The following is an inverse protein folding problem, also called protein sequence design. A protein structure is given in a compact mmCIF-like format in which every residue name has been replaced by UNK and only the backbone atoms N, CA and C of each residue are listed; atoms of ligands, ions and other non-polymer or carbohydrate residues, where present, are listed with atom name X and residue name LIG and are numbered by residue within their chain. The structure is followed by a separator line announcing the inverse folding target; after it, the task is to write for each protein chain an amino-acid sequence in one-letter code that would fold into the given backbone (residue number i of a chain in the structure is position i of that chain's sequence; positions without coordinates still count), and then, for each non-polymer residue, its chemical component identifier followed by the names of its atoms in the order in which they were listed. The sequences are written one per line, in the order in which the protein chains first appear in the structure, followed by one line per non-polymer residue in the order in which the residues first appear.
data_IF_785850026675
#
_entry.id   IF_785850026675
#
_cell.length_a   1.000
_cell.length_b   1.000
_cell.length_c   1.000
_cell.angle_alpha   90.00
_cell.angle_beta   90.00
_cell.angle_gamma   90.00
#
_symmetry.space_group_name_H-M   'P 1'
#
loop_
_entity.id
_entity.type
_entity.pdbx_description
1 polymer ?
#
# COMPACT_ATOMS: atom_id res chain seq x y z
N UNK A 1 14.98 14.62 3.29
CA UNK A 1 13.55 14.27 2.81
C UNK A 1 12.70 15.28 4.42
N UNK A 2 12.09 16.40 3.67
CA UNK A 2 11.01 16.83 5.02
C UNK A 2 10.23 15.90 5.60
N UNK A 3 9.77 15.73 6.79
CA UNK A 3 9.21 14.85 7.48
C UNK A 3 7.91 14.86 6.89
N UNK A 4 7.40 15.67 7.36
CA UNK A 4 5.88 15.86 6.48
C UNK A 4 5.89 14.73 5.21
N UNK A 5 6.80 14.61 3.57
CA UNK A 5 7.05 14.08 3.17
C UNK A 5 6.90 12.41 3.27
N UNK A 6 7.80 12.21 4.07
CA UNK A 6 7.88 10.51 4.65
C UNK A 6 6.58 10.26 5.15
N UNK A 7 5.86 11.39 6.09
CA UNK A 7 4.75 11.08 7.41
C UNK A 7 3.47 10.48 6.05
N UNK A 8 3.51 11.68 4.68
CA UNK A 8 2.27 11.45 3.77
C UNK A 8 2.52 10.05 3.22
N UNK A 9 3.98 9.42 3.05
CA UNK A 9 4.19 8.44 2.12
C UNK A 9 4.12 6.96 3.04
N UNK A 10 4.39 7.66 4.40
CA UNK A 10 3.35 6.04 5.16
C UNK A 10 1.97 6.17 5.63
N UNK A 11 1.56 7.03 5.86
CA UNK A 11 -0.09 7.31 5.95
C UNK A 11 -0.24 6.81 4.56
N UNK A 12 0.34 7.02 3.21
CA UNK A 12 -0.73 6.06 1.76
C UNK A 12 -0.27 4.87 2.04
N UNK A 13 0.70 4.50 2.46
CA UNK A 13 0.80 3.02 2.87
C UNK A 13 0.15 2.00 3.59
N UNK A 14 0.15 2.69 4.60
CA UNK A 14 -1.29 2.32 5.70
C UNK A 14 -2.52 2.33 5.24
N UNK A 15 -2.73 3.10 4.38
CA UNK A 15 -4.30 3.48 4.00
C UNK A 15 -4.40 2.30 2.75
N UNK A 16 -3.63 2.39 1.87
CA UNK A 16 -3.25 1.01 0.90
C UNK A 16 -3.10 -0.33 1.05
N UNK A 17 -2.51 -0.39 2.28
CA UNK A 17 -2.34 -1.65 3.17
C UNK A 17 -3.68 -2.14 3.76
N UNK A 18 -4.26 -1.20 4.27
CA UNK A 18 -5.56 -1.36 4.90
C UNK A 18 -6.48 -2.09 3.76
N UNK A 19 -6.55 -0.96 2.19
CA UNK A 19 -7.51 -1.55 1.69
C UNK A 19 -6.83 -2.76 1.26
N UNK A 20 -6.05 -3.02 0.93
CA UNK A 20 -5.59 -4.74 0.33
C UNK A 20 -5.88 -5.63 1.16
N UNK A 21 -5.91 -5.60 2.63
CA UNK A 21 -6.28 -6.24 3.42
C UNK A 21 -7.67 -6.77 3.73
N UNK A 22 -8.64 -5.67 3.57
CA UNK A 22 -9.78 -5.65 3.89
C UNK A 22 -10.61 -5.89 2.51
N UNK A 23 -10.19 -5.65 1.46
CA UNK A 23 -11.19 -5.59 -0.15
C UNK A 23 -9.99 -6.04 -1.25
N UNK A 24 -8.74 -7.03 -1.17
CA UNK A 24 -7.76 -7.57 -2.22
C UNK A 24 -8.64 -7.30 -3.42
N UNK A 25 -9.50 -7.87 -3.97
CA UNK A 25 -10.32 -8.23 -5.02
C UNK A 25 -10.56 -6.61 -5.65
N UNK A 26 -11.89 -6.04 -4.68
CA UNK A 26 -11.76 -4.78 -5.45
C UNK A 26 -10.68 -3.85 -5.11
N UNK A 27 -10.45 -4.20 -4.55
CA UNK A 27 -8.94 -2.69 -4.53
C UNK A 27 -7.93 -2.65 -5.86
N UNK A 28 -7.75 -4.31 -6.18
CA UNK A 28 -6.83 -4.72 -7.02
C UNK A 28 -7.42 -4.11 -8.39
N UNK A 29 -8.73 -4.43 -8.70
CA UNK A 29 -9.73 -4.61 -10.06
C UNK A 29 -10.11 -3.05 -10.34
N UNK A 30 -10.26 -1.92 -9.21
CA UNK A 30 -10.36 -0.52 -9.16
C UNK A 30 -9.15 0.06 -10.27
N UNK A 31 -7.76 -0.39 -10.22
CA UNK A 31 -6.56 -0.36 -10.39
C UNK A 31 -6.16 -0.74 -11.68
N UNK A 32 -7.56 -1.46 -12.46
CA UNK A 32 -7.61 -2.22 -13.53
C UNK A 32 -7.48 -1.50 -14.75
N UNK A 33 -6.62 -0.48 -15.40
CA UNK A 33 -6.58 0.81 -15.82
C UNK A 33 -5.79 1.09 -16.78
N UNK A 34 -5.28 1.27 -17.77
CA UNK A 34 -3.78 1.74 -18.51
C UNK A 34 -2.82 0.68 -19.10
N UNK A 35 -2.02 0.41 -19.72
CA UNK A 35 -1.40 -0.46 -20.07
C UNK A 35 -0.90 -1.51 -19.99
N UNK A 36 -0.83 -2.83 -20.42
CA UNK A 36 -1.37 -4.08 -20.76
C UNK A 36 -0.54 -4.42 -18.96
N UNK A 37 0.78 -4.03 -19.14
CA UNK A 37 2.00 -4.40 -18.20
C UNK A 37 0.88 -4.33 -16.84
N UNK A 38 0.60 -3.51 -16.23
CA UNK A 38 -0.24 -2.71 -15.77
C UNK A 38 -1.35 -3.75 -14.94
N UNK A 39 -2.03 -3.49 -15.94
CA UNK A 39 -3.47 -4.29 -15.85
C UNK A 39 -3.17 -5.94 -15.60
N UNK A 40 -1.86 -6.25 -16.19
CA UNK A 40 -1.70 -7.79 -15.58
C UNK A 40 -1.35 -8.22 -14.17
N UNK A 41 -0.40 -7.12 -13.85
CA UNK A 41 -0.10 -6.90 -12.39
C UNK A 41 -1.38 -6.75 -11.64
N UNK A 42 -2.20 -6.12 -12.05
CA UNK A 42 -3.33 -5.77 -11.27
C UNK A 42 -4.35 -6.88 -11.02
N UNK A 43 -4.35 -7.29 -12.32
CA UNK A 43 -5.06 -8.94 -12.05
C UNK A 43 -4.41 -10.08 -11.47
N UNK A 44 -3.31 -10.27 -11.40
CA UNK A 44 -2.71 -11.14 -11.06
C UNK A 44 -2.74 -11.17 -9.15
N UNK A 45 -3.40 -9.91 -8.37
CA UNK A 45 -3.32 -9.42 -7.37
C UNK A 45 -4.64 -9.88 -7.05
N UNK A 46 -5.17 -9.59 -8.21
CA UNK A 46 -6.94 -9.88 -7.89
C UNK A 46 -7.16 -11.16 -7.51
N UNK A 47 -6.61 -12.49 -8.84
CA UNK A 47 -6.46 -13.75 -8.73
C UNK A 47 -5.68 -14.03 -7.75
N UNK A 48 -5.16 -13.54 -6.45
CA UNK A 48 -4.25 -14.05 -5.70
C UNK A 48 -4.63 -13.58 -4.08
N UNK A 49 -5.82 -13.50 -3.78
CA UNK A 49 -6.06 -12.64 -2.50
C UNK A 49 -5.58 -12.69 -1.64
N UNK A 50 -4.94 -14.38 -1.08
CA UNK A 50 -4.47 -14.17 -0.21
C UNK A 50 -2.63 -13.58 -0.10
N UNK A 51 -1.87 -13.97 -1.06
CA UNK A 51 -0.67 -13.28 -1.14
C UNK A 51 -1.03 -11.58 -1.39
N UNK A 52 -2.11 -11.10 -2.08
CA UNK A 52 -2.43 -9.42 -1.51
C UNK A 52 -2.43 -9.30 0.14
N UNK A 53 -3.35 -10.04 0.91
CA UNK A 53 -3.83 -9.69 1.98
C UNK A 53 -2.15 -9.58 2.62
N UNK A 54 -1.41 -10.94 2.22
CA UNK A 54 -0.27 -10.77 3.46
C UNK A 54 0.72 -9.63 3.55
N UNK A 55 1.09 -9.57 1.77
CA UNK A 55 2.08 -8.23 1.23
C UNK A 55 1.63 -6.88 1.93
N UNK A 56 -0.16 -6.73 1.75
CA UNK A 56 -0.89 -5.90 2.29
C UNK A 56 -0.79 -5.42 3.94
N UNK A 57 -0.77 -6.48 4.54
CA UNK A 57 -0.52 -6.35 6.02
C UNK A 57 1.01 -6.25 6.13
N UNK A 58 2.42 -6.72 5.47
CA UNK A 58 3.51 -6.28 5.78
C UNK A 58 3.63 -4.94 5.30
N UNK A 59 2.78 -4.18 4.81
CA UNK A 59 2.82 -2.87 3.76
C UNK A 59 2.36 -1.64 5.41
N UNK A 60 1.62 -2.82 6.19
CA UNK A 60 0.88 -1.73 6.89
C UNK A 60 2.29 -1.39 7.74
N UNK A 61 2.68 -2.85 8.40
CA UNK A 61 3.77 -3.07 9.44
C UNK A 61 4.97 -2.49 9.15
N UNK A 62 5.36 -2.05 7.67
CA UNK A 62 6.45 -1.02 6.68
C UNK A 62 5.99 0.34 7.19
N UNK A 63 4.98 0.80 6.82
CA UNK A 63 4.52 1.78 6.77
C UNK A 63 4.67 2.66 8.68
N UNK A 64 4.22 1.78 9.39
CA UNK A 64 4.00 2.16 10.80
C UNK A 64 5.50 2.12 11.49
N UNK A 65 6.58 1.14 11.05
CA UNK A 65 7.80 1.53 11.16
C UNK A 65 8.76 2.25 10.95
N UNK A 66 8.13 3.06 9.51
CA UNK A 66 8.82 4.45 9.19
C UNK A 66 8.57 5.20 9.64
N UNK A 67 6.87 5.69 10.33
CA UNK A 67 5.99 6.49 11.06
C UNK A 67 7.03 6.73 12.07
N UNK A 68 7.00 5.46 12.63
CA UNK A 68 7.71 5.53 14.25
C UNK A 68 9.24 5.64 14.21
N UNK A 69 9.59 5.77 13.38
CA UNK A 69 11.37 6.39 13.30
C UNK A 69 11.19 7.91 12.87
N UNK A 70 10.22 8.98 12.20
CA UNK A 70 10.28 10.02 12.28
C UNK A 70 10.09 10.92 13.53
N UNK A 71 11.10 12.17 13.29
CA UNK A 71 11.54 12.77 14.41
C UNK A 71 10.16 13.83 14.56
N UNK A 72 9.73 13.80 15.73
CA UNK A 72 8.72 14.52 16.11
C UNK A 72 8.52 16.06 15.90
N UNK A 73 9.99 17.05 15.41
CA UNK A 73 10.07 18.42 15.19
C UNK A 73 10.06 18.13 13.38
N UNK A 74 9.30 18.84 12.83
CA UNK A 74 9.08 19.07 11.36
C UNK A 74 10.46 19.48 10.33
N UNK A 75 11.91 19.68 10.90
CA UNK A 75 12.85 20.13 10.46
C UNK A 75 13.65 19.61 9.44
#
# INVERSE_FOLDING_TARGET
MRVVVAESVAMFAIGDGVLGVLFPVQHSTRWDLGPKPWRAYMRWFADHPGITRALSAAQIAAGVACAARLPSTPR
#
